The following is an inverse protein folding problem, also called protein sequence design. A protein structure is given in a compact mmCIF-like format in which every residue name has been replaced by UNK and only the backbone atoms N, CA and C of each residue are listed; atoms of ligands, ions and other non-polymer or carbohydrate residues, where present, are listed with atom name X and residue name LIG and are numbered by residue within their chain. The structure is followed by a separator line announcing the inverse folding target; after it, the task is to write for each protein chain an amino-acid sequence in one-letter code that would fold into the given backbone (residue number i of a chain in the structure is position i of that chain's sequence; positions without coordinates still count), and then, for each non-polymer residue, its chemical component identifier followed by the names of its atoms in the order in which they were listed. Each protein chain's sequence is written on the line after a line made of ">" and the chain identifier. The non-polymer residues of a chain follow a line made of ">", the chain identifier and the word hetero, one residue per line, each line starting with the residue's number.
data_IF_427923910554
#
_entry.id   IF_427923910554
#
_cell.length_a   1.000
_cell.length_b   1.000
_cell.length_c   1.000
_cell.angle_alpha   90.00
_cell.angle_beta   90.00
_cell.angle_gamma   90.00
#
_symmetry.space_group_name_H-M   'P 1'
#
loop_
_entity.id
_entity.type
_entity.pdbx_description
1 polymer ?
#
# COMPACT_ATOMS: atom_id res chain seq x y z
N UNK A 1 14.04 1.28 -7.83
CA UNK A 1 12.41 1.60 -7.20
C UNK A 1 11.21 1.02 -8.19
N UNK A 2 10.81 0.51 -7.95
CA UNK A 2 9.14 0.23 -8.61
C UNK A 2 7.90 0.62 -8.22
N UNK A 3 7.26 1.12 -8.88
CA UNK A 3 6.17 1.77 -8.94
C UNK A 3 4.43 1.31 -9.37
N UNK A 4 3.80 1.34 -9.05
CA UNK A 4 2.30 1.01 -9.75
C UNK A 4 1.44 2.12 -9.07
N UNK A 5 0.72 2.80 -9.52
CA UNK A 5 -0.59 3.58 -9.54
C UNK A 5 -1.78 3.34 -10.08
N UNK A 6 -2.86 3.89 -9.77
CA UNK A 6 -4.47 3.51 -9.95
C UNK A 6 -5.49 5.15 -9.35
N UNK A 7 -5.79 5.79 -10.46
CA UNK A 7 -6.85 6.62 -10.12
C UNK A 7 -8.20 5.69 -9.78
N UNK A 8 -8.25 5.89 -8.20
CA UNK A 8 -9.61 5.21 -7.78
C UNK A 8 -10.62 6.44 -7.85
N UNK A 9 -12.05 6.04 -7.60
CA UNK A 9 -13.40 6.78 -7.73
C UNK A 9 -13.01 7.84 -7.31
N UNK A 10 -13.87 9.23 -8.11
CA UNK A 10 -13.24 9.63 -7.25
C UNK A 10 -12.55 10.87 -7.85
N UNK A 11 -11.94 10.04 -9.19
CA UNK A 11 -10.17 10.47 -9.62
C UNK A 11 -9.26 11.14 -8.72
N UNK A 12 -8.77 10.41 -7.16
CA UNK A 12 -7.85 10.54 -6.67
C UNK A 12 -6.53 9.81 -7.33
N UNK A 13 -5.72 9.78 -6.82
CA UNK A 13 -4.81 9.11 -7.54
C UNK A 13 -3.64 8.73 -6.07
N UNK A 14 -3.35 7.14 -6.46
CA UNK A 14 -2.74 6.13 -5.53
C UNK A 14 -1.75 5.74 -6.33
N UNK A 15 -0.21 5.95 -5.11
CA UNK A 15 1.05 4.97 -6.04
C UNK A 15 1.60 4.57 -4.69
N UNK A 16 2.05 3.64 -4.60
CA UNK A 16 2.76 2.70 -3.87
C UNK A 16 3.87 2.14 -4.69
N UNK A 17 5.30 2.91 -4.24
CA UNK A 17 6.20 2.64 -4.88
C UNK A 17 7.31 1.26 -3.62
N UNK A 18 8.06 0.71 -4.43
CA UNK A 18 8.52 -0.41 -3.62
C UNK A 18 10.14 -0.38 -3.91
N UNK A 19 11.03 -0.23 -3.06
CA UNK A 19 12.57 -0.11 -3.21
C UNK A 19 13.12 -1.55 -2.36
N UNK A 20 13.91 -1.30 -2.59
CA UNK A 20 15.17 -2.58 -1.74
C UNK A 20 14.58 -2.15 -0.38
N UNK A 21 14.64 -1.58 0.52
CA UNK A 21 14.74 -1.15 1.67
C UNK A 21 13.53 -0.10 1.94
N UNK A 22 12.38 0.08 1.05
CA UNK A 22 11.63 1.29 1.24
C UNK A 22 10.28 1.35 1.27
N UNK A 23 9.28 0.86 1.17
CA UNK A 23 7.99 1.30 0.75
C UNK A 23 7.55 2.41 0.72
N UNK A 24 6.84 3.30 -0.38
CA UNK A 24 6.02 4.24 0.01
C UNK A 24 4.58 4.23 -0.31
N UNK A 25 4.35 4.99 -0.18
CA UNK A 25 2.45 4.97 -0.63
C UNK A 25 2.17 6.92 -0.59
N UNK A 26 2.22 7.22 -1.83
CA UNK A 26 1.65 8.50 -1.86
C UNK A 26 0.57 9.03 -2.73
N UNK A 27 0.32 10.23 -2.97
CA UNK A 27 -0.83 10.53 -3.73
C UNK A 27 -1.76 11.44 -3.15
N UNK A 28 -3.56 11.27 -3.97
CA UNK A 28 -4.48 12.59 -3.55
C UNK A 28 -5.07 11.82 -2.69
N UNK A 29 -4.66 11.26 -1.46
CA UNK A 29 -5.19 10.56 -0.29
C UNK A 29 -5.01 11.64 1.22
N UNK A 30 -5.73 11.14 1.86
CA UNK A 30 -6.18 11.86 3.85
C UNK A 30 -6.06 10.68 4.09
N UNK A 31 -4.65 10.29 5.24
CA UNK A 31 -4.62 9.33 6.45
C UNK A 31 -4.68 10.30 7.67
N UNK A 32 -5.56 9.93 9.02
CA UNK A 32 -5.17 10.10 10.11
C UNK A 32 -5.40 8.92 10.98
N UNK A 33 -4.39 9.25 12.00
CA UNK A 33 -3.07 10.51 12.02
C UNK A 33 -2.05 10.52 10.77
N UNK A 34 -1.65 11.22 11.10
CA UNK A 34 -0.92 11.66 9.47
C UNK A 34 0.45 10.20 9.55
N UNK A 35 1.14 10.40 11.02
CA UNK A 35 1.80 8.85 11.09
C UNK A 35 1.09 7.29 10.74
N UNK A 36 0.10 7.63 10.26
CA UNK A 36 -0.37 6.22 9.93
C UNK A 36 0.28 5.57 8.68
N UNK A 37 0.47 6.90 7.81
CA UNK A 37 1.03 6.24 6.22
C UNK A 37 2.65 5.93 6.29
N UNK A 38 3.05 5.65 7.38
CA UNK A 38 4.69 5.17 7.88
C UNK A 38 4.28 4.14 8.51
N UNK A 39 3.06 4.00 9.43
CA UNK A 39 2.68 2.74 9.88
C UNK A 39 2.27 1.23 9.03
N UNK A 40 1.65 1.82 7.67
CA UNK A 40 1.24 1.12 6.96
C UNK A 40 2.59 0.98 5.81
N UNK A 41 3.30 1.96 5.36
CA UNK A 41 4.92 1.50 4.66
C UNK A 41 5.24 0.81 5.31
N UNK A 42 5.56 0.59 6.58
CA UNK A 42 6.58 -0.12 7.71
C UNK A 42 5.97 -1.28 7.40
N UNK A 43 4.57 -1.89 7.61
CA UNK A 43 3.93 -3.13 7.43
C UNK A 43 4.46 -4.07 6.09
N UNK A 44 4.20 -3.14 5.28
CA UNK A 44 4.31 -3.55 3.83
C UNK A 44 5.57 -3.85 3.62
N UNK A 45 6.70 -3.34 3.98
CA UNK A 45 8.49 -3.16 4.49
C UNK A 45 8.76 -4.58 5.02
N UNK A 46 7.67 -5.08 5.62
CA UNK A 46 7.94 -6.43 6.72
C UNK A 46 7.09 -7.60 5.92
N UNK A 47 6.50 -7.56 4.97
CA UNK A 47 5.99 -8.86 4.05
C UNK A 47 7.41 -9.42 3.44
N UNK A 48 6.89 -10.66 2.58
CA UNK A 48 7.84 -11.25 2.12
C UNK A 48 7.50 -10.58 0.41
N UNK A 49 6.69 -10.57 0.30
CA UNK A 49 6.11 -9.61 -1.47
C UNK A 49 5.62 -10.85 -2.09
N UNK A 50 5.87 -12.18 -1.41
CA UNK A 50 4.80 -13.10 -2.07
C UNK A 50 3.09 -13.44 -1.59
N UNK A 51 2.86 -12.54 -0.52
CA UNK A 51 1.75 -13.10 -0.17
C UNK A 51 0.45 -12.44 -1.00
N UNK A 52 -0.52 -13.30 -1.19
CA UNK A 52 -1.43 -12.87 -2.31
C UNK A 52 -2.34 -11.30 -1.62
N UNK A 53 -2.91 -10.34 -2.46
CA UNK A 53 -3.36 -9.32 -2.43
C UNK A 53 -4.45 -9.80 -0.89
N UNK A 54 -5.20 -10.85 -1.18
CA UNK A 54 -6.25 -11.47 0.23
C UNK A 54 -5.17 -11.14 1.49
N UNK A 55 -4.05 -11.84 1.23
CA UNK A 55 -3.56 -11.65 2.86
C UNK A 55 -3.01 -10.31 3.18
N UNK A 56 -2.51 -9.47 2.17
CA UNK A 56 -2.07 -8.15 2.14
C UNK A 56 -3.03 -7.23 2.42
N UNK A 57 -4.17 -7.31 1.99
CA UNK A 57 -5.28 -6.44 2.77
C UNK A 57 -5.83 -7.06 3.88
N UNK A 58 -5.72 -8.00 4.57
CA UNK A 58 -6.52 -8.72 5.77
C UNK A 58 -5.08 -7.76 6.50
N UNK A 59 -3.93 -8.12 6.74
CA UNK A 59 -3.13 -7.63 7.29
C UNK A 59 -3.14 -6.09 7.57
N UNK A 60 -3.67 -4.95 6.40
CA UNK A 60 -3.35 -3.59 6.82
C UNK A 60 -4.76 -3.58 7.32
N UNK A 61 -6.07 -4.32 7.02
CA UNK A 61 -7.22 -4.28 7.86
C UNK A 61 -6.99 -4.15 9.16
N UNK A 62 -6.35 -4.95 9.50
CA UNK A 62 -5.98 -5.57 11.18
C UNK A 62 -5.37 -4.10 11.63
N UNK A 63 -4.23 -3.47 11.36
CA UNK A 63 -3.67 -2.15 11.39
C UNK A 63 -3.97 -1.30 11.91
N UNK A 64 -5.01 -0.88 10.31
CA UNK A 64 -6.17 0.19 10.37
C UNK A 64 -6.64 -0.04 11.50
N UNK A 65 -7.21 -1.25 11.90
CA UNK A 65 -8.62 -1.24 13.11
C UNK A 65 -7.22 -0.93 14.43
N UNK A 66 -6.53 -1.49 14.61
CA UNK A 66 -5.60 -1.55 15.79
C UNK A 66 -5.16 -0.18 16.17
N UNK A 67 -4.86 0.52 15.19
CA UNK A 67 -4.21 1.93 15.25
C UNK A 67 -5.07 2.52 15.12
N UNK A 68 -6.26 2.42 15.07
CA UNK A 68 -7.24 3.72 14.54
C UNK A 68 -7.24 4.67 13.56
N UNK A 69 -6.29 4.10 12.20
CA UNK A 69 -6.14 5.19 10.98
C UNK A 69 -7.11 5.00 10.43
N UNK A 70 -7.82 6.29 9.76
CA UNK A 70 -8.55 6.45 9.06
C UNK A 70 -8.11 6.56 7.32
N UNK A 71 -8.59 5.97 6.58
CA UNK A 71 -8.24 6.49 5.07
C UNK A 71 -9.34 7.18 4.62
N UNK A 72 -8.95 7.58 3.86
CA UNK A 72 -9.61 8.62 2.98
C UNK A 72 -9.09 9.53 1.65
N UNK A 73 -9.98 8.90 0.99
CA UNK A 73 -9.60 8.51 -0.91
C UNK A 73 -8.72 7.31 -1.04
N UNK A 74 -8.70 6.40 -0.47
CA UNK A 74 -8.09 4.79 -1.06
C UNK A 74 -8.39 4.17 0.56
N UNK A 75 -8.12 2.52 0.12
CA UNK A 75 -8.34 1.38 1.35
C UNK A 75 -7.39 0.88 1.08
N UNK A 76 -7.78 0.13 2.04
CA UNK A 76 -6.82 -1.38 2.02
C UNK A 76 -6.70 -2.61 0.70
N UNK A 77 -8.01 -2.30 0.15
CA UNK A 77 -7.88 -3.37 -0.89
C UNK A 77 -6.71 -2.61 -2.11
N UNK A 78 -7.23 -1.34 -2.49
CA UNK A 78 -6.53 -0.27 -3.27
C UNK A 78 -4.53 -0.79 -3.23
N UNK A 79 -4.53 -0.50 -1.72
CA UNK A 79 -3.09 -0.61 -1.14
C UNK A 79 -2.23 -2.03 -1.96
N UNK A 80 -3.36 -2.76 -1.03
CA UNK A 80 -2.72 -4.19 -1.43
C UNK A 80 -2.47 -4.57 -2.91
N UNK A 81 -3.41 -4.17 -3.70
CA UNK A 81 -3.49 -4.58 -5.15
C UNK A 81 -1.96 -3.60 -6.03
N UNK A 82 -2.00 -2.53 -5.05
CA UNK A 82 -1.03 -1.79 -5.99
C UNK A 82 0.18 -2.31 -5.26
N UNK A 83 0.67 -2.51 -4.06
CA UNK A 83 1.64 -3.52 -3.64
C UNK A 83 2.05 -4.52 -4.08
N UNK A 84 1.53 -5.06 -4.70
CA UNK A 84 1.25 -6.45 -5.46
C UNK A 84 1.71 -6.33 -6.66
N UNK A 85 1.31 -5.57 -7.47
CA UNK A 85 1.58 -4.86 -8.17
C UNK A 85 3.08 -4.68 -8.82
N UNK A 86 3.09 -4.00 -8.30
CA UNK A 86 4.79 -3.07 -8.22
C UNK A 86 5.76 -4.67 -7.63
N UNK A 87 5.29 -5.28 -6.80
CA UNK A 87 6.20 -6.60 -6.36
C UNK A 87 6.20 -7.60 -8.19
N UNK A 88 5.09 -7.62 -8.25
CA UNK A 88 4.95 -8.68 -9.29
C UNK A 88 5.85 -7.50 -10.47
N UNK A 89 5.55 -6.80 -11.02
CA UNK A 89 6.51 -5.66 -11.92
C UNK A 89 8.11 -6.26 -11.61
N UNK A 90 8.42 -5.96 -10.83
CA UNK A 90 10.13 -6.49 -10.49
C UNK A 90 10.01 -8.01 -10.30
N UNK A 91 9.07 -8.90 -9.57
CA UNK A 91 9.43 -10.10 -10.28
C UNK A 91 9.11 -10.94 -11.80
N UNK A 92 8.40 -9.85 -13.04
CA UNK A 92 8.42 -10.52 -14.27
C UNK A 92 9.69 -9.99 -15.47
N UNK A 93 10.90 -9.87 -14.25
CA UNK A 93 11.75 -9.45 -15.23
C UNK A 93 12.61 -11.11 -15.51
N UNK A 94 12.68 -10.86 -16.79
CA UNK A 94 13.52 -11.91 -17.21
C UNK A 94 14.57 -12.39 -17.17
#
# INVERSE_FOLDING_TARGET
>A
MRSCEEKVPGGKLVNVSVGRDTVMISGDFFIFPEEGVFQLEKTLHGLKGDETIDVIEATLSLLVREKDITLIGLDEHVIARLYRGAGNVASHRP
#
